data_IF_091170356094
#
_entry.id   IF_091170356094
#
_cell.length_a   1.000
_cell.length_b   1.000
_cell.length_c   1.000
_cell.angle_alpha   90.00
_cell.angle_beta   90.00
_cell.angle_gamma   90.00
#
_symmetry.space_group_name_H-M   'P 1'
#
loop_
_entity.id
_entity.type
_entity.pdbx_description
1 polymer ?
#
# COMPACT_ATOMS: atom_id res chain seq x y z
N UNK A 1 71.59 41.74 37.09
CA UNK A 1 71.11 41.41 35.68
C UNK A 1 71.05 39.18 36.09
N UNK A 2 70.15 39.12 36.00
CA UNK A 2 70.11 37.13 35.83
C UNK A 2 69.05 37.01 34.57
N UNK A 3 69.20 36.23 33.91
CA UNK A 3 68.28 35.79 32.90
C UNK A 3 67.92 34.31 33.00
N UNK A 4 67.05 34.23 33.53
CA UNK A 4 65.68 33.17 33.66
C UNK A 4 65.91 32.63 32.63
N UNK A 5 66.54 31.17 31.59
CA UNK A 5 65.69 30.83 30.56
C UNK A 5 64.77 29.85 30.63
N UNK A 6 63.84 30.31 30.20
CA UNK A 6 62.77 29.67 30.34
C UNK A 6 62.54 28.25 28.87
N UNK A 7 62.45 27.37 29.75
CA UNK A 7 62.43 25.82 29.35
C UNK A 7 60.77 25.56 28.64
N UNK A 8 61.76 25.64 27.13
CA UNK A 8 59.75 24.81 26.42
C UNK A 8 59.92 23.56 26.47
N UNK A 9 58.52 22.85 26.84
CA UNK A 9 58.00 21.72 26.80
C UNK A 9 58.53 21.55 25.22
N UNK A 10 59.03 19.79 25.29
CA UNK A 10 59.48 19.44 23.87
C UNK A 10 57.98 18.81 23.70
N UNK A 11 57.55 19.30 22.25
CA UNK A 11 56.44 18.57 21.90
C UNK A 11 57.16 17.01 21.39
N UNK A 12 56.13 16.08 22.62
CA UNK A 12 56.37 14.87 21.47
C UNK A 12 55.78 14.80 20.38
N UNK A 13 56.29 14.37 19.43
CA UNK A 13 55.61 14.28 18.06
C UNK A 13 54.20 12.83 18.11
N UNK A 14 53.55 13.03 18.00
CA UNK A 14 52.25 11.75 18.26
C UNK A 14 53.14 10.78 16.87
N UNK A 15 53.01 9.74 17.50
CA UNK A 15 53.05 8.62 16.79
C UNK A 15 52.70 8.43 15.76
N UNK A 16 52.83 8.51 14.43
CA UNK A 16 51.95 7.58 13.52
C UNK A 16 51.93 6.18 13.41
N UNK A 17 51.05 5.72 13.97
CA UNK A 17 50.62 4.61 13.83
C UNK A 17 50.55 4.27 12.45
N UNK A 18 51.59 3.30 12.12
CA UNK A 18 51.84 2.48 11.18
C UNK A 18 50.83 1.92 10.43
N UNK A 19 50.77 2.02 8.93
CA UNK A 19 49.14 1.25 8.53
C UNK A 19 49.92 -0.46 7.80
N UNK A 20 48.80 -1.28 9.05
CA UNK A 20 48.71 -2.36 8.51
C UNK A 20 48.13 -2.69 7.47
N UNK A 21 48.64 -3.50 5.87
CA UNK A 21 47.90 -3.40 4.60
C UNK A 21 46.89 -4.18 4.28
N UNK A 22 46.74 -4.71 4.81
CA UNK A 22 45.28 -6.02 4.82
C UNK A 22 44.11 -5.94 5.35
N UNK A 23 44.22 -4.77 6.76
CA UNK A 23 42.56 -4.72 6.99
C UNK A 23 41.33 -4.12 6.03
N UNK A 24 42.18 -3.20 4.96
CA UNK A 24 40.91 -2.74 4.31
C UNK A 24 39.55 -3.90 3.98
N UNK A 25 39.60 -4.88 3.85
CA UNK A 25 38.20 -5.87 3.01
C UNK A 25 38.04 -5.92 4.11
N UNK A 26 38.40 -6.32 5.11
CA UNK A 26 37.92 -6.96 6.41
C UNK A 26 37.42 -6.12 7.94
N UNK A 27 37.53 -4.30 7.00
CA UNK A 27 36.97 -3.31 8.04
C UNK A 27 35.50 -2.79 7.25
N UNK A 28 35.44 -3.02 6.19
CA UNK A 28 34.05 -3.13 5.53
C UNK A 28 33.23 -4.34 5.97
N UNK A 29 33.37 -5.56 6.02
CA UNK A 29 32.34 -6.04 6.64
C UNK A 29 32.85 -6.40 8.39
N UNK A 30 33.59 -5.66 8.92
CA UNK A 30 33.54 -5.65 10.71
C UNK A 30 33.18 -4.66 10.65
N UNK A 31 32.87 -3.33 9.80
CA UNK A 31 31.65 -2.56 10.30
C UNK A 31 30.00 -3.37 10.34
N UNK A 32 29.99 -4.01 9.70
CA UNK A 32 28.55 -4.98 10.50
C UNK A 32 28.27 -5.28 11.33
N UNK A 33 29.58 -5.26 11.69
CA UNK A 33 29.41 -6.37 13.18
C UNK A 33 30.19 -5.20 14.81
N UNK A 34 30.70 -4.60 14.37
CA UNK A 34 31.63 -3.51 15.26
C UNK A 34 31.30 -2.19 14.62
N UNK A 35 30.91 -1.52 16.11
CA UNK A 35 30.62 -0.05 15.30
C UNK A 35 31.84 0.73 15.67
N UNK A 36 33.37 0.35 16.30
CA UNK A 36 34.66 0.93 16.51
C UNK A 36 35.34 0.96 14.74
N UNK A 37 34.95 0.16 13.82
CA UNK A 37 35.33 -0.33 12.60
C UNK A 37 34.14 0.78 11.42
N UNK A 38 32.81 1.16 12.17
CA UNK A 38 32.23 2.21 11.61
C UNK A 38 32.78 3.32 12.15
N UNK A 39 33.10 3.61 12.83
CA UNK A 39 34.01 5.33 13.19
C UNK A 39 35.32 5.22 12.54
N UNK A 40 36.10 4.36 12.64
CA UNK A 40 37.37 4.43 11.87
C UNK A 40 37.43 4.52 10.61
N UNK A 41 36.42 3.54 9.59
CA UNK A 41 35.84 3.96 8.20
C UNK A 41 35.84 5.07 8.34
N UNK A 42 34.40 5.82 9.11
CA UNK A 42 34.05 7.13 8.42
C UNK A 42 35.41 8.20 8.57
N UNK A 43 36.13 7.92 9.41
CA UNK A 43 37.30 8.64 9.64
C UNK A 43 38.24 8.91 8.69
N UNK A 44 38.82 7.52 8.21
CA UNK A 44 40.12 7.38 7.46
C UNK A 44 39.68 7.10 6.01
N UNK A 45 38.54 6.60 5.49
CA UNK A 45 37.87 6.28 4.00
C UNK A 45 37.32 7.07 3.60
N UNK A 46 37.79 7.38 2.07
CA UNK A 46 37.51 8.54 0.99
C UNK A 46 35.66 8.73 1.19
N UNK A 47 35.37 9.65 1.16
CA UNK A 47 33.58 10.35 0.96
C UNK A 47 32.65 9.74 -0.13
N UNK A 48 33.97 9.18 -0.71
CA UNK A 48 32.40 8.10 -2.17
C UNK A 48 32.29 7.16 -1.39
N UNK A 49 33.00 6.51 -0.60
CA UNK A 49 32.70 5.23 0.38
C UNK A 49 31.32 5.08 1.17
N UNK A 50 31.20 6.29 1.66
CA UNK A 50 30.04 6.46 2.78
C UNK A 50 28.98 6.55 1.66
N UNK A 51 29.31 7.60 0.64
CA UNK A 51 27.95 7.55 0.15
C UNK A 51 27.60 5.94 -1.04
N UNK A 52 28.23 5.45 -1.27
CA UNK A 52 27.73 3.98 -1.49
C UNK A 52 27.22 3.25 -0.69
N UNK A 53 27.68 3.56 0.88
CA UNK A 53 27.54 3.01 1.80
C UNK A 53 25.76 2.89 2.34
N UNK A 54 25.99 4.34 2.09
CA UNK A 54 24.63 5.23 2.32
C UNK A 54 23.18 4.78 1.66
N UNK A 55 23.88 5.05 -0.04
CA UNK A 55 22.90 4.20 -1.19
C UNK A 55 22.40 2.98 -1.30
N UNK A 56 23.40 2.13 -0.98
CA UNK A 56 23.61 0.61 -1.11
C UNK A 56 22.50 0.35 0.06
N UNK A 57 22.46 0.68 1.53
CA UNK A 57 21.91 0.83 2.43
C UNK A 57 20.04 0.85 2.27
N UNK A 58 20.43 1.91 2.06
CA UNK A 58 18.99 2.45 1.54
C UNK A 58 18.20 1.31 0.61
N UNK A 59 18.94 1.12 -0.26
CA UNK A 59 18.15 -0.14 -1.72
C UNK A 59 17.98 -1.44 -0.71
N UNK A 60 19.08 -1.55 0.04
CA UNK A 60 18.49 -2.91 0.75
C UNK A 60 17.35 -3.28 1.67
N UNK A 61 17.33 -1.99 2.18
CA UNK A 61 16.41 -2.04 3.27
C UNK A 61 15.05 -1.89 2.39
N UNK A 62 14.78 -1.08 1.61
CA UNK A 62 13.73 -0.98 0.55
C UNK A 62 13.19 -2.48 0.09
N UNK A 63 13.86 -3.13 0.01
CA UNK A 63 13.39 -4.41 -0.89
C UNK A 63 12.68 -5.16 -0.31
N UNK A 64 12.38 -5.74 1.05
CA UNK A 64 10.99 -6.43 1.72
C UNK A 64 9.66 -4.81 1.48
N UNK A 65 10.00 -3.97 1.51
CA UNK A 65 8.88 -3.28 1.21
C UNK A 65 8.29 -3.32 -0.41
N UNK A 66 9.44 -3.43 -1.10
CA UNK A 66 8.90 -3.04 -2.82
C UNK A 66 8.64 -4.34 -2.93
N UNK A 67 8.75 -6.06 -2.49
CA UNK A 67 8.52 -7.22 -2.34
C UNK A 67 7.08 -7.36 -2.10
N UNK A 68 6.47 -6.99 -1.03
CA UNK A 68 5.18 -6.68 -0.24
C UNK A 68 4.13 -6.49 -1.04
N UNK A 69 4.75 -4.69 -1.77
CA UNK A 69 3.54 -4.26 -2.87
C UNK A 69 3.43 -4.96 -3.93
N UNK A 70 5.01 -5.41 -4.10
CA UNK A 70 4.53 -6.36 -5.63
C UNK A 70 3.79 -7.40 -5.92
N UNK A 71 3.27 -7.76 -4.27
CA UNK A 71 2.45 -9.07 -3.94
C UNK A 71 1.22 -8.91 -3.95
N UNK A 72 0.82 -7.45 -4.12
CA UNK A 72 -0.81 -7.02 -4.08
C UNK A 72 -1.39 -7.09 -5.20
N UNK A 73 -2.47 -8.09 -5.39
CA UNK A 73 -3.48 -8.29 -6.79
C UNK A 73 -4.26 -7.73 -6.37
N UNK A 74 -5.28 -7.22 -7.84
CA UNK A 74 -6.83 -6.92 -7.44
C UNK A 74 -7.23 -8.38 -6.79
N UNK A 75 -7.68 -9.46 -7.58
CA UNK A 75 -8.00 -10.55 -6.78
C UNK A 75 -7.51 -10.68 -5.59
N UNK A 76 -7.37 -10.14 -5.21
CA UNK A 76 -7.31 -9.79 -3.32
C UNK A 76 -8.07 -9.72 -2.61
N UNK A 77 -9.29 -8.93 -3.35
CA UNK A 77 -10.49 -8.82 -2.66
C UNK A 77 -11.30 -9.92 -2.71
N UNK A 78 -11.55 -10.77 -3.54
CA UNK A 78 -11.98 -12.46 -3.64
C UNK A 78 -11.67 -13.37 -2.72
N UNK A 79 -10.16 -13.18 -2.13
CA UNK A 79 -9.41 -13.93 -1.00
C UNK A 79 -10.75 -13.73 0.56
N UNK A 80 -11.39 -12.78 0.71
CA UNK A 80 -12.11 -13.03 2.22
C UNK A 80 -13.44 -13.28 2.09
N UNK A 81 -13.85 -13.34 2.97
CA UNK A 81 -15.01 -13.77 3.64
C UNK A 81 -16.29 -12.73 2.44
N UNK A 82 -17.10 -13.69 1.23
CA UNK A 82 -17.47 -12.70 0.27
C UNK A 82 -19.31 -12.63 0.44
N UNK A 83 -19.69 -13.04 1.75
CA UNK A 83 -20.87 -13.09 2.02
C UNK A 83 -22.04 -13.52 1.03
N UNK A 84 -22.02 -14.56 0.14
CA UNK A 84 -22.74 -14.93 -0.91
C UNK A 84 -22.92 -14.03 -2.12
N UNK A 85 -21.85 -13.01 -2.46
CA UNK A 85 -21.68 -11.80 -3.25
C UNK A 85 -20.45 -12.61 -4.41
N UNK A 86 -20.24 -13.91 -4.28
CA UNK A 86 -19.83 -15.35 -4.95
C UNK A 86 -20.94 -15.35 -6.26
N UNK A 87 -22.35 -15.75 -5.29
CA UNK A 87 -23.02 -16.54 -5.82
C UNK A 87 -24.07 -15.51 -6.58
N UNK A 88 -23.95 -14.10 -5.95
CA UNK A 88 -24.10 -13.08 -6.77
C UNK A 88 -24.37 -12.79 -7.79
N UNK A 89 -22.39 -13.10 -7.77
CA UNK A 89 -21.79 -12.30 -9.27
C UNK A 89 -22.15 -13.66 -10.30
N UNK A 90 -22.15 -15.00 -9.63
CA UNK A 90 -22.38 -15.99 -10.76
C UNK A 90 -24.09 -15.83 -11.07
N UNK A 91 -24.76 -15.37 -10.74
CA UNK A 91 -25.83 -15.06 -11.19
C UNK A 91 -26.11 -13.99 -11.78
N UNK A 92 -25.25 -12.68 -11.54
CA UNK A 92 -25.48 -11.94 -12.42
C UNK A 92 -25.57 -12.25 -13.73
N UNK A 93 -23.66 -13.32 -14.02
CA UNK A 93 -23.24 -13.73 -15.36
C UNK A 93 -24.14 -14.54 -16.22
N UNK A 94 -24.92 -15.15 -15.22
CA UNK A 94 -26.28 -16.33 -15.77
C UNK A 94 -26.96 -15.79 -16.51
N UNK A 95 -27.21 -14.19 -15.85
CA UNK A 95 -28.73 -13.65 -16.61
C UNK A 95 -27.99 -12.40 -17.20
N UNK A 96 -26.87 -12.34 -17.76
CA UNK A 96 -26.30 -11.65 -18.83
C UNK A 96 -26.30 -12.68 -19.61
N UNK A 97 -25.83 -14.26 -19.31
CA UNK A 97 -26.14 -15.19 -20.56
C UNK A 97 -27.43 -15.60 -21.33
N UNK A 98 -28.37 -15.77 -20.14
CA UNK A 98 -29.71 -15.68 -20.55
C UNK A 98 -30.79 -15.01 -21.22
N UNK A 99 -30.26 -13.49 -21.22
CA UNK A 99 -30.81 -12.45 -21.80
C UNK A 99 -30.13 -11.58 -23.31
N UNK A 100 -28.84 -12.47 -23.38
CA UNK A 100 -28.05 -12.38 -24.34
C UNK A 100 -27.18 -11.29 -24.71
N UNK A 101 -27.20 -10.34 -22.97
CA UNK A 101 -26.32 -9.25 -22.81
C UNK A 101 -24.74 -8.73 -22.81
N UNK A 102 -24.55 -8.76 -23.61
CA UNK A 102 -23.25 -7.98 -23.84
C UNK A 102 -22.71 -6.67 -23.37
N UNK A 103 -21.23 -6.87 -22.56
CA UNK A 103 -20.51 -5.79 -21.79
C UNK A 103 -19.03 -5.77 -22.52
N UNK A 104 -18.84 -5.27 -23.25
CA UNK A 104 -17.62 -5.43 -24.08
C UNK A 104 -16.82 -4.67 -23.99
N UNK A 105 -15.49 -4.46 -24.02
CA UNK A 105 -14.39 -3.49 -23.94
C UNK A 105 -13.56 -3.01 -25.25
N UNK A 106 -13.85 -1.94 -25.59
CA UNK A 106 -13.37 -1.52 -27.05
C UNK A 106 -12.81 -0.79 -26.76
N UNK A 107 -11.72 -0.45 -28.11
CA UNK A 107 -10.98 0.75 -28.26
C UNK A 107 -11.79 1.79 -29.09
N UNK A 108 -12.12 3.28 -28.29
CA UNK A 108 -12.86 4.24 -29.03
C UNK A 108 -11.93 5.32 -29.23
N UNK A 109 -11.18 5.98 -29.90
CA UNK A 109 -10.67 7.27 -29.92
C UNK A 109 -9.09 7.35 -29.12
N UNK A 110 -8.47 6.00 -28.82
CA UNK A 110 -7.52 5.60 -28.49
C UNK A 110 -7.57 5.25 -27.26
N UNK A 111 -9.30 5.30 -26.71
CA UNK A 111 -9.08 4.69 -25.21
C UNK A 111 -10.04 3.71 -25.40
N UNK A 112 -9.64 2.81 -23.84
CA UNK A 112 -10.19 1.59 -24.03
C UNK A 112 -11.68 1.65 -22.80
N UNK A 113 -12.81 1.64 -23.41
CA UNK A 113 -13.98 2.09 -23.06
C UNK A 113 -15.01 0.53 -23.01
N UNK A 114 -15.65 0.60 -22.28
CA UNK A 114 -16.98 -0.65 -22.17
C UNK A 114 -18.12 0.16 -23.04
N UNK A 115 -18.56 -0.74 -23.63
CA UNK A 115 -19.66 -0.55 -24.89
C UNK A 115 -20.45 -1.79 -24.37
N UNK A 116 -21.45 -1.20 -23.85
CA UNK A 116 -22.70 -2.05 -23.49
C UNK A 116 -23.55 -2.21 -24.59
N UNK A 117 -24.39 -3.56 -24.76
CA UNK A 117 -25.27 -3.79 -25.78
C UNK A 117 -26.88 -3.32 -25.30
N UNK A 118 -27.48 -3.31 -26.07
CA UNK A 118 -28.83 -2.30 -25.67
C UNK A 118 -29.73 -3.49 -25.18
N UNK A 119 -29.24 -4.67 -24.77
CA UNK A 119 -29.80 -5.87 -23.87
C UNK A 119 -29.33 -5.63 -22.57
N UNK A 120 -27.98 -5.24 -22.10
CA UNK A 120 -27.31 -5.01 -21.53
C UNK A 120 -28.21 -3.87 -20.59
N UNK A 121 -27.96 -2.61 -21.05
CA UNK A 121 -28.74 -1.32 -20.44
C UNK A 121 -30.60 -1.87 -20.16
N UNK A 122 -30.71 -2.69 -20.73
CA UNK A 122 -32.24 -2.96 -20.45
C UNK A 122 -32.57 -3.48 -19.19
N UNK A 123 -31.41 -4.70 -19.85
CA UNK A 123 -30.71 -5.60 -17.81
C UNK A 123 -30.94 -4.83 -16.47
N UNK A 124 -30.08 -3.74 -16.63
CA UNK A 124 -29.57 -2.79 -15.74
C UNK A 124 -30.73 -1.45 -15.29
N UNK A 125 -31.85 -1.06 -16.34
CA UNK A 125 -32.99 -0.58 -16.69
C UNK A 125 -33.82 -0.85 -15.34
N UNK A 126 -33.79 -1.98 -14.29
CA UNK A 126 -35.04 -2.39 -13.76
C UNK A 126 -34.84 -1.34 -12.82
N UNK A 127 -33.93 -0.60 -12.00
CA UNK A 127 -33.88 0.10 -10.61
C UNK A 127 -33.01 1.61 -11.25
N UNK A 128 -33.40 2.25 -10.55
CA UNK A 128 -32.52 3.47 -11.12
C UNK A 128 -32.07 4.02 -9.40
N UNK A 129 -31.17 4.69 -9.18
CA UNK A 129 -30.80 5.86 -8.67
C UNK A 129 -30.19 7.24 -9.36
N UNK A 130 -31.02 8.11 -8.24
CA UNK A 130 -30.88 9.46 -8.82
C UNK A 130 -29.25 10.13 -7.84
N UNK A 131 -28.43 10.76 -9.22
CA UNK A 131 -26.93 10.91 -8.70
C UNK A 131 -26.97 12.76 -9.25
N UNK A 132 -27.27 13.34 -8.08
CA UNK A 132 -27.30 14.75 -8.37
C UNK A 132 -26.11 15.14 -6.89
N UNK A 133 -25.57 16.47 -7.39
CA UNK A 133 -24.75 17.06 -6.71
C UNK A 133 -25.40 18.65 -6.93
N UNK A 134 -26.57 18.98 -6.85
CA UNK A 134 -27.51 19.84 -6.37
C UNK A 134 -28.15 20.87 -7.89
N UNK A 135 -26.28 20.53 -8.58
CA UNK A 135 -26.80 21.49 -9.98
C UNK A 135 -27.16 20.61 -11.05
N UNK A 136 -26.31 19.72 -11.61
CA UNK A 136 -26.49 18.35 -11.99
C UNK A 136 -27.51 17.24 -11.54
N UNK A 137 -28.11 16.41 -12.36
CA UNK A 137 -29.09 15.67 -11.99
C UNK A 137 -29.17 14.29 -12.98
N UNK A 138 -28.70 13.17 -13.03
CA UNK A 138 -28.47 12.09 -13.77
C UNK A 138 -29.20 10.81 -13.10
N UNK A 139 -29.59 10.29 -13.74
CA UNK A 139 -30.17 8.56 -13.38
C UNK A 139 -29.73 7.95 -13.69
N UNK A 140 -28.92 6.74 -12.43
CA UNK A 140 -27.53 5.98 -12.90
C UNK A 140 -28.76 4.40 -12.75
N UNK A 141 -29.27 3.84 -13.90
CA UNK A 141 -29.57 1.99 -14.21
C UNK A 141 -28.83 0.72 -13.06
N UNK A 142 -29.75 0.48 -12.19
CA UNK A 142 -28.96 -0.20 -11.78
C UNK A 142 -29.61 -1.77 -11.99
N UNK A 143 -28.70 -3.12 -11.93
CA UNK A 143 -29.57 -4.57 -11.49
C UNK A 143 -29.13 -4.63 -9.84
N UNK A 144 -30.12 -5.29 -9.48
CA UNK A 144 -30.12 -5.87 -7.68
C UNK A 144 -30.39 -6.76 -7.54
N UNK A 145 -29.36 -8.08 -7.56
CA UNK A 145 -29.54 -9.47 -6.79
C UNK A 145 -30.00 -9.56 -5.34
N UNK A 146 -31.42 -10.16 -4.74
CA UNK A 146 -31.82 -9.77 -3.93
C UNK A 146 -31.93 -11.51 -3.49
N UNK A 147 -31.89 -11.79 -2.37
CA UNK A 147 -32.35 -13.43 -1.80
C UNK A 147 -33.42 -13.42 -0.26
N UNK A 148 -34.00 -13.92 -0.30
CA UNK A 148 -35.42 -13.77 1.00
C UNK A 148 -34.26 -14.73 1.99
N UNK A 149 -34.53 -14.00 3.44
CA UNK A 149 -33.51 -14.19 4.11
C UNK A 149 -34.88 -13.85 5.77
N UNK A 150 -34.54 -15.39 6.50
CA UNK A 150 -35.47 -15.35 7.71
C UNK A 150 -35.07 -14.56 9.18
N UNK A 151 -35.12 -13.51 9.08
CA UNK A 151 -34.90 -12.61 10.15
C UNK A 151 -35.62 -13.08 11.64
N UNK A 152 -34.90 -13.24 12.87
CA UNK A 152 -35.53 -13.38 13.40
C UNK A 152 -35.77 -11.87 14.71
N UNK A 153 -37.01 -11.55 14.47
CA UNK A 153 -37.40 -10.28 15.02
C UNK A 153 -37.81 -10.69 16.24
N UNK A 154 -38.22 -9.56 17.40
CA UNK A 154 -39.14 -9.86 18.73
C UNK A 154 -40.17 -8.76 18.62
N UNK A 155 -41.59 -9.60 19.03
CA UNK A 155 -42.37 -7.99 19.12
C UNK A 155 -42.21 -7.49 19.95
N UNK A 156 -43.15 -6.70 20.17
CA UNK A 156 -43.58 -5.86 21.54
C UNK A 156 -43.50 -6.50 22.93
N UNK A 157 -44.11 -7.91 22.67
CA UNK A 157 -44.17 -8.60 24.00
C UNK A 157 -43.13 -9.29 24.32
N UNK A 158 -41.66 -9.59 23.00
CA UNK A 158 -40.51 -9.94 23.71
C UNK A 158 -40.47 -11.16 22.84
N UNK A 159 -41.52 -12.00 22.23
CA UNK A 159 -41.62 -13.10 21.49
C UNK A 159 -41.02 -13.44 19.89
N UNK A 160 -40.64 -14.61 20.10
CA UNK A 160 -39.45 -14.64 18.31
C UNK A 160 -40.64 -14.50 17.29
N UNK A 161 -40.63 -13.50 16.47
CA UNK A 161 -41.01 -13.54 15.21
C UNK A 161 -40.52 -13.47 14.28
N UNK A 162 -41.11 -14.60 13.53
CA UNK A 162 -40.01 -14.98 12.05
C UNK A 162 -40.29 -14.12 11.10
N UNK A 163 -39.92 -12.97 10.31
CA UNK A 163 -39.97 -12.36 9.75
C UNK A 163 -39.34 -12.73 8.22
N UNK A 164 -39.60 -12.92 6.88
CA UNK A 164 -38.71 -13.02 5.78
C UNK A 164 -38.67 -11.46 5.39
N UNK A 165 -37.31 -11.10 4.91
CA UNK A 165 -36.94 -9.69 4.07
C UNK A 165 -35.92 -10.24 3.30
N UNK A 166 -36.41 -9.45 2.39
CA UNK A 166 -35.50 -9.38 1.00
C UNK A 166 -34.36 -8.84 1.10
N UNK A 167 -32.87 -9.40 1.31
CA UNK A 167 -31.70 -9.24 1.64
C UNK A 167 -31.02 -9.20 0.47
N UNK A 168 -30.71 -7.87 0.03
CA UNK A 168 -29.46 -7.49 -1.45
C UNK A 168 -28.62 -7.69 -1.39
N UNK A 169 -27.77 -8.53 -2.04
CA UNK A 169 -26.72 -9.13 -2.07
C UNK A 169 -25.37 -8.33 -3.11
N UNK A 170 -25.79 -8.06 -3.90
CA UNK A 170 -25.50 -6.91 -4.74
C UNK A 170 -26.05 -6.35 -5.99
N UNK A 171 -25.39 -4.91 -6.10
CA UNK A 171 -25.86 -3.82 -6.93
C UNK A 171 -25.13 -3.66 -7.94
N UNK A 172 -25.22 -3.56 -9.30
CA UNK A 172 -24.21 -3.52 -10.66
C UNK A 172 -25.02 -2.35 -11.13
N UNK A 173 -24.08 -1.21 -10.98
CA UNK A 173 -24.35 0.17 -11.56
C UNK A 173 -23.64 0.59 -12.85
N UNK A 174 -24.66 0.74 -13.96
CA UNK A 174 -23.80 1.31 -14.86
C UNK A 174 -23.55 3.26 -15.31
N UNK A 175 -22.93 3.55 -15.37
CA UNK A 175 -22.68 4.63 -15.69
C UNK A 175 -22.10 5.09 -16.54
N UNK A 176 -21.54 4.42 -17.78
CA UNK A 176 -21.06 4.44 -18.81
C UNK A 176 -21.06 5.31 -19.81
N UNK A 177 -22.65 5.33 -20.08
CA UNK A 177 -23.14 6.92 -20.65
C UNK A 177 -23.08 8.15 -20.52
N UNK A 178 -22.91 8.12 -18.81
CA UNK A 178 -22.92 9.32 -18.30
C UNK A 178 -22.12 10.32 -18.38
N UNK A 179 -22.03 10.86 -19.58
CA UNK A 179 -21.17 12.51 -20.14
C UNK A 179 -20.89 13.29 -18.90
N UNK A 180 -22.06 14.03 -18.27
CA UNK A 180 -22.27 14.61 -17.14
C UNK A 180 -20.77 14.39 -15.99
N UNK A 181 -20.42 15.82 -15.63
CA UNK A 181 -19.50 15.71 -14.48
C UNK A 181 -20.23 16.64 -13.56
N UNK A 182 -19.60 15.94 -12.39
CA UNK A 182 -20.71 15.97 -11.38
C UNK A 182 -19.07 17.28 -10.27
N UNK A 183 -19.84 17.94 -9.24
CA UNK A 183 -18.74 18.92 -8.42
C UNK A 183 -19.38 18.58 -7.01
N UNK A 184 -17.78 17.94 -6.21
CA UNK A 184 -18.04 17.55 -4.88
C UNK A 184 -16.87 17.96 -4.37
N UNK A 185 -16.62 18.78 -3.06
CA UNK A 185 -15.87 19.46 -2.75
C UNK A 185 -14.73 20.22 -2.90
N UNK A 186 -15.77 21.04 -4.45
CA UNK A 186 -15.06 21.86 -5.17
C UNK A 186 -13.74 21.13 -6.25
N UNK A 187 -14.14 19.94 -6.28
CA UNK A 187 -13.67 19.39 -7.63
C UNK A 187 -14.73 18.45 -8.39
N UNK A 188 -14.26 18.55 -9.89
CA UNK A 188 -15.04 18.20 -10.78
C UNK A 188 -14.85 16.32 -10.60
N UNK A 189 -15.54 15.41 -10.85
CA UNK A 189 -15.47 14.25 -10.90
C UNK A 189 -16.71 13.77 -12.13
N UNK A 190 -16.07 12.59 -13.01
CA UNK A 190 -16.87 11.64 -13.47
C UNK A 190 -18.13 11.02 -12.68
N UNK A 191 -19.47 10.92 -13.50
CA UNK A 191 -20.14 10.19 -12.89
C UNK A 191 -19.96 8.95 -12.13
N UNK A 192 -19.33 8.02 -12.78
CA UNK A 192 -18.58 6.60 -11.65
C UNK A 192 -18.00 6.80 -10.74
N UNK A 193 -17.33 7.82 -10.40
CA UNK A 193 -16.32 8.58 -9.34
C UNK A 193 -17.29 9.09 -8.57
N UNK A 194 -18.20 10.01 -9.01
CA UNK A 194 -18.60 10.50 -7.91
C UNK A 194 -20.01 10.22 -7.70
N UNK A 195 -20.44 9.10 -8.23
CA UNK A 195 -21.43 7.94 -7.41
C UNK A 195 -20.32 6.60 -6.08
N UNK A 196 -19.29 6.47 -6.94
CA UNK A 196 -18.48 5.61 -6.19
C UNK A 196 -18.33 6.49 -4.57
N UNK A 197 -17.63 8.18 -4.34
CA UNK A 197 -17.75 8.33 -3.57
C UNK A 197 -18.78 9.15 -2.86
N UNK A 198 -19.84 9.02 -3.34
CA UNK A 198 -21.37 9.09 -2.60
C UNK A 198 -21.83 7.98 -1.83
N UNK A 199 -21.88 7.01 -2.35
CA UNK A 199 -22.18 5.83 -1.98
C UNK A 199 -20.90 5.61 -0.52
N UNK A 200 -19.59 6.05 -0.54
CA UNK A 200 -18.83 5.91 0.43
C UNK A 200 -18.98 7.16 1.77
N UNK A 201 -19.86 8.15 1.25
CA UNK A 201 -20.13 9.55 2.48
C UNK A 201 -21.88 8.88 3.15
N UNK A 202 -22.38 8.25 2.84
CA UNK A 202 -23.35 7.75 2.52
C UNK A 202 -23.88 7.64 4.67
N UNK A 203 -24.48 7.95 5.49
CA UNK A 203 -24.29 8.25 6.75
C UNK A 203 -26.01 7.32 6.91
N UNK A 204 -26.43 6.66 8.17
CA UNK A 204 -27.43 6.63 8.80
C UNK A 204 -28.68 5.70 8.15
N UNK A 205 -29.47 6.50 7.72
CA UNK A 205 -30.93 6.10 7.07
C UNK A 205 -30.51 5.87 5.79
N UNK A 206 -29.78 6.75 5.11
CA UNK A 206 -29.34 6.62 3.57
C UNK A 206 -28.62 5.73 2.95
N UNK A 207 -27.44 5.43 4.63
CA UNK A 207 -26.84 4.33 4.46
C UNK A 207 -27.56 2.86 4.59
N UNK A 208 -28.70 2.80 5.35
CA UNK A 208 -29.45 1.47 5.85
C UNK A 208 -29.84 1.09 4.49
N UNK A 209 -30.64 1.86 3.52
CA UNK A 209 -31.17 1.58 2.23
C UNK A 209 -30.40 1.72 1.19
N UNK A 210 -29.20 2.06 0.77
CA UNK A 210 -28.28 2.38 -0.24
C UNK A 210 -26.93 1.10 0.23
N UNK A 211 -26.43 1.18 1.09
CA UNK A 211 -24.96 0.56 1.53
C UNK A 211 -25.51 -1.21 1.24
N UNK A 212 -25.00 -1.73 -0.26
CA UNK A 212 -24.87 -3.12 -0.50
C UNK A 212 -23.88 -2.87 -1.23
N UNK A 213 -23.27 -4.31 -1.01
CA UNK A 213 -21.86 -4.34 -1.97
C UNK A 213 -22.10 -4.44 -3.77
N UNK A 214 -21.39 -3.65 -3.90
CA UNK A 214 -21.85 -3.09 -5.33
C UNK A 214 -20.49 -2.94 -6.18
N UNK A 215 -21.02 -3.34 -7.62
CA UNK A 215 -20.16 -3.54 -8.83
C UNK A 215 -20.87 -1.52 -9.55
N UNK A 216 -19.54 -0.91 -9.67
CA UNK A 216 -20.03 0.10 -10.59
C UNK A 216 -18.94 -0.20 -12.10
N UNK A 217 -20.13 0.07 -13.50
CA UNK A 217 -19.40 -0.68 -14.47
C UNK A 217 -19.69 1.15 -14.86
N UNK A 218 -18.33 2.32 -15.05
CA UNK A 218 -17.91 3.10 -15.75
C UNK A 218 -17.40 3.11 -16.94
N UNK A 219 -17.46 4.60 -17.49
CA UNK A 219 -17.04 4.00 -18.94
C UNK A 219 -15.39 3.74 -19.21
N UNK A 220 -14.66 3.86 -17.94
CA UNK A 220 -13.25 3.49 -18.56
C UNK A 220 -12.45 2.76 -17.02
N UNK A 221 -13.20 2.73 -15.81
CA UNK A 221 -13.31 1.91 -15.11
C UNK A 221 -14.09 1.62 -14.37
N UNK A 222 -13.68 -0.05 -13.54
CA UNK A 222 -14.88 -0.93 -12.74
C UNK A 222 -14.32 0.07 -11.41
N UNK A 223 -15.34 -0.25 -10.64
CA UNK A 223 -15.56 0.16 -8.83
C UNK A 223 -15.69 -1.32 -8.54
N UNK A 224 -15.42 -1.76 -7.41
CA UNK A 224 -16.03 -3.21 -7.06
C UNK A 224 -15.70 -2.70 -5.32
N UNK A 225 -16.80 -2.44 -4.87
CA UNK A 225 -16.93 -2.70 -3.09
C UNK A 225 -17.97 -3.83 -2.57
N UNK A 226 -17.24 -4.07 -1.77
CA UNK A 226 -17.74 -5.75 -1.02
C UNK A 226 -17.96 -5.75 0.58
N UNK A 227 -19.33 -5.52 1.27
CA UNK A 227 -19.23 -4.90 2.56
C UNK A 227 -19.58 -6.39 3.24
N UNK A 228 -19.70 -5.82 4.99
CA UNK A 228 -20.15 -7.31 5.78
C UNK A 228 -21.67 -6.79 6.37
N UNK A 229 -21.90 -8.25 6.03
CA UNK A 229 -24.45 -7.91 6.41
C UNK A 229 -23.95 -7.71 7.72
N UNK A 230 -22.88 -8.25 8.40
CA UNK A 230 -23.12 -7.45 9.69
C UNK A 230 -23.04 -6.15 10.10
N UNK A 231 -21.91 -5.43 9.36
CA UNK A 231 -21.72 -4.42 9.72
C UNK A 231 -23.14 -2.93 8.84
N UNK A 232 -23.29 -3.77 7.90
CA UNK A 232 -24.89 -3.35 7.56
C UNK A 232 -26.08 -3.14 8.84
N UNK A 233 -25.66 -3.99 9.60
CA UNK A 233 -27.00 -3.72 10.43
C UNK A 233 -26.71 -2.71 11.67
N UNK A 234 -25.59 -2.02 11.18
CA UNK A 234 -25.30 -1.09 12.55
C UNK A 234 -24.67 0.22 11.47
N UNK A 235 -25.73 1.12 10.83
CA UNK A 235 -25.57 1.84 10.24
C UNK A 235 -24.71 3.11 10.70
N UNK A 236 -23.95 3.15 11.77
CA UNK A 236 -23.18 4.66 11.74
C UNK A 236 -22.14 4.34 10.99
N UNK A 237 -21.24 2.92 10.47
CA UNK A 237 -20.12 3.11 9.55
C UNK A 237 -20.29 1.49 8.71
N UNK A 238 -21.05 1.56 7.75
CA UNK A 238 -20.59 0.33 7.19
C UNK A 238 -19.48 -0.59 6.76
N UNK A 239 -19.37 -1.64 7.24
CA UNK A 239 -17.67 -2.24 7.10
C UNK A 239 -17.46 -2.53 6.29
N UNK A 240 -16.47 -1.52 5.22
CA UNK A 240 -16.02 -1.93 4.13
C UNK A 240 -14.70 -2.78 4.10
N UNK A 241 -15.30 -4.31 3.90
CA UNK A 241 -14.23 -5.10 3.46
C UNK A 241 -13.19 -5.03 2.63
N UNK A 242 -13.58 -4.54 1.28
CA UNK A 242 -12.50 -4.19 0.34
C UNK A 242 -13.30 -3.21 -0.82
N UNK A 243 -12.30 -2.50 -1.78
CA UNK A 243 -12.22 -1.61 -2.51
C UNK A 243 -11.75 -2.22 -3.58
N UNK A 244 -12.02 -2.24 -5.32
CA UNK A 244 -11.22 -1.93 -5.91
C UNK A 244 -11.18 -1.52 -7.05
N UNK A 245 -10.80 -1.22 -7.65
CA UNK A 245 -10.40 0.22 -8.88
C UNK A 245 -9.43 -0.06 -10.02
N UNK A 246 -10.19 -0.55 -10.93
CA UNK A 246 -9.50 -1.16 -12.58
C UNK A 246 -9.80 0.31 -13.37
N UNK A 247 -8.79 0.62 -13.76
CA UNK A 247 -8.35 2.09 -15.13
C UNK A 247 -7.71 1.12 -15.96
N UNK A 248 -7.55 -0.01 -16.41
CA UNK A 248 -7.12 -0.50 -17.94
C UNK A 248 -7.69 -1.73 -17.88
N UNK A 249 -8.60 -2.43 -19.25
CA UNK A 249 -8.67 -3.65 -19.49
C UNK A 249 -8.33 -3.95 -20.78
N UNK A 250 -8.06 -5.27 -20.94
CA UNK A 250 -7.74 -5.82 -22.14
C UNK A 250 -9.02 -5.48 -23.31
N UNK A 251 -8.87 -4.91 -25.01
CA UNK A 251 -9.48 -4.89 -25.67
C UNK A 251 -10.25 -6.51 -26.00
N UNK A 252 -11.69 -6.52 -26.43
CA UNK A 252 -12.54 -7.89 -25.97
C UNK A 252 -12.52 -8.82 -25.30
N UNK A 253 -12.49 -8.36 -23.73
CA UNK A 253 -12.97 -9.26 -22.55
C UNK A 253 -14.47 -8.56 -22.47
N UNK A 254 -15.06 -9.46 -22.50
CA UNK A 254 -16.59 -9.52 -22.37
C UNK A 254 -16.77 -10.28 -20.82
N UNK A 255 -17.69 -9.58 -19.95
CA UNK A 255 -18.36 -9.85 -18.48
C UNK A 255 -19.17 -11.32 -19.06
N UNK A 256 -20.03 -11.09 -20.10
CA UNK A 256 -20.64 -12.43 -20.28
C UNK A 256 -20.14 -13.67 -20.60
N UNK A 257 -18.85 -13.64 -21.14
CA UNK A 257 -17.84 -14.50 -21.25
C UNK A 257 -17.30 -15.40 -20.18
N UNK A 258 -17.48 -14.86 -18.46
CA UNK A 258 -16.87 -14.81 -17.52
C UNK A 258 -17.63 -16.13 -17.09
N UNK A 259 -18.60 -16.90 -17.50
CA UNK A 259 -19.32 -18.38 -17.38
C UNK A 259 -19.11 -19.04 -17.94
N UNK A 260 -18.73 -18.87 -18.89
CA UNK A 260 -18.01 -19.62 -20.37
C UNK A 260 -16.59 -19.97 -20.53
N UNK A 261 -15.31 -19.19 -20.32
CA UNK A 261 -14.34 -19.25 -20.33
C UNK A 261 -13.59 -18.97 -19.45
N UNK A 262 -12.56 -19.94 -19.15
CA UNK A 262 -11.96 -19.38 -17.63
C UNK A 262 -10.53 -18.41 -18.13
N UNK A 263 -9.97 -17.96 -16.94
CA UNK A 263 -8.31 -17.14 -16.91
C UNK A 263 -8.10 -17.65 -17.95
N UNK A 264 -7.54 -19.01 -17.70
CA UNK A 264 -6.19 -19.68 -18.46
C UNK A 264 -7.20 -20.04 -20.46
N UNK A 265 -8.46 -20.02 -20.58
CA UNK A 265 -9.09 -19.57 -21.53
C UNK A 265 -10.22 -21.44 -22.07
N UNK A 266 -9.70 -22.25 -21.08
CA UNK A 266 -10.61 -23.42 -21.11
C UNK A 266 -12.29 -23.23 -20.77
N UNK A 267 -13.06 -23.89 -21.48
CA UNK A 267 -14.13 -23.78 -21.65
C UNK A 267 -14.70 -24.06 -20.22
N UNK A 268 -15.96 -23.03 -19.32
CA UNK A 268 -16.55 -23.51 -18.30
C UNK A 268 -17.78 -24.01 -18.15
N UNK A 269 -18.81 -25.09 -17.87
CA UNK A 269 -19.84 -25.51 -17.32
C UNK A 269 -20.54 -24.96 -16.23
N UNK A 270 -21.55 -24.40 -16.54
CA UNK A 270 -22.37 -24.11 -15.19
C UNK A 270 -22.90 -25.73 -14.62
N UNK A 271 -22.74 -26.83 -15.17
CA UNK A 271 -23.04 -28.06 -14.12
C UNK A 271 -21.94 -28.23 -13.30
N UNK A 272 -20.85 -27.39 -13.38
CA UNK A 272 -19.13 -28.31 -12.58
C UNK A 272 -19.82 -27.59 -11.21
N UNK A 273 -19.19 -28.40 -10.13
CA UNK A 273 -19.49 -28.28 -8.66
C UNK A 273 -18.26 -27.33 -8.60
N UNK A 274 -17.52 -26.58 -8.98
CA UNK A 274 -16.44 -25.63 -8.64
C UNK A 274 -17.41 -24.07 -9.69
N UNK A 275 -18.33 -24.24 -10.17
CA UNK A 275 -18.80 -23.13 -11.16
C UNK A 275 -18.42 -21.96 -10.64
N UNK A 276 -19.27 -21.22 -9.84
CA UNK A 276 -19.21 -20.27 -8.55
C UNK A 276 -17.64 -19.76 -8.50
N UNK A 277 -16.61 -20.77 -8.28
CA UNK A 277 -15.20 -20.12 -8.00
C UNK A 277 -14.87 -20.05 -9.17
N UNK A 278 -14.87 -20.61 -10.07
CA UNK A 278 -14.84 -20.38 -11.57
C UNK A 278 -14.73 -18.76 -12.17
N UNK A 279 -16.01 -18.60 -12.06
CA UNK A 279 -16.29 -17.25 -11.94
C UNK A 279 -15.88 -16.14 -11.34
N UNK A 280 -15.89 -16.53 -9.96
CA UNK A 280 -15.29 -15.87 -9.68
C UNK A 280 -13.62 -15.12 -9.66
N UNK A 281 -12.77 -16.10 -9.95
CA UNK A 281 -11.74 -15.96 -10.20
C UNK A 281 -11.62 -15.47 -11.70
N UNK A 282 -12.57 -15.50 -12.49
CA UNK A 282 -12.32 -14.75 -13.84
C UNK A 282 -12.85 -12.96 -13.99
N UNK A 283 -13.45 -12.65 -12.73
CA UNK A 283 -13.71 -11.48 -12.08
C UNK A 283 -12.32 -10.78 -11.49
N UNK A 284 -11.47 -11.96 -10.58
CA UNK A 284 -10.30 -11.44 -9.67
C UNK A 284 -9.65 -11.44 -10.74
N UNK A 285 -9.55 -12.41 -12.47
CA UNK A 285 -8.41 -11.86 -13.30
C UNK A 285 -8.70 -10.77 -14.15
N UNK A 286 -9.99 -10.10 -13.85
CA UNK A 286 -10.00 -8.41 -14.78
C UNK A 286 -9.78 -7.43 -13.43
N UNK A 287 -9.89 -7.90 -12.30
CA UNK A 287 -9.23 -7.18 -11.33
C UNK A 287 -8.08 -6.75 -11.43
N UNK A 288 -7.05 -8.30 -11.45
CA UNK A 288 -6.03 -7.93 -11.58
C UNK A 288 -5.27 -7.34 -12.84
N UNK A 289 -6.10 -7.31 -14.16
CA UNK A 289 -5.51 -6.61 -15.38
C UNK A 289 -5.53 -4.94 -15.10
N UNK A 290 -6.74 -5.17 -14.75
CA UNK A 290 -7.10 -3.31 -14.42
C UNK A 290 -6.16 -2.44 -13.08
N UNK A 291 -5.51 -3.88 -12.26
CA UNK A 291 -5.00 -3.00 -10.77
C UNK A 291 -3.20 -2.83 -11.39
N UNK A 292 -2.90 -2.97 -12.16
CA UNK A 292 -1.38 -3.59 -12.92
C UNK A 292 -0.88 -1.74 -13.03
N UNK A 293 -2.04 -0.82 -13.61
CA UNK A 293 -1.55 0.59 -13.65
C UNK A 293 -0.95 1.28 -12.35
N UNK A 294 -2.45 0.75 -11.98
CA UNK A 294 -2.05 1.37 -10.26
C UNK A 294 -1.48 0.92 -9.19
N UNK A 295 -0.56 -0.23 -9.76
CA UNK A 295 0.01 -1.31 -8.56
C UNK A 295 1.54 -0.52 -9.19
N UNK A 296 2.07 -0.56 -10.41
CA UNK A 296 3.01 -0.19 -10.64
C UNK A 296 3.14 1.65 -10.13
N UNK A 297 1.98 2.40 -10.10
CA UNK A 297 2.34 3.83 -9.71
C UNK A 297 2.97 3.35 -8.07
N UNK A 298 1.30 2.85 -7.48
CA UNK A 298 1.70 2.74 -5.67
C UNK A 298 3.07 2.08 -5.57
N UNK A 299 3.59 1.34 -5.95
CA UNK A 299 5.00 0.75 -6.01
C UNK A 299 6.14 1.89 -5.85
N UNK A 300 6.29 2.97 -7.10
CA UNK A 300 6.97 3.89 -7.11
C UNK A 300 6.62 4.88 -5.95
N UNK A 301 5.37 5.20 -6.11
CA UNK A 301 4.85 6.11 -4.76
C UNK A 301 6.21 5.42 -3.90
N UNK A 302 5.16 4.39 -2.92
CA UNK A 302 5.44 4.21 -1.65
C UNK A 302 7.07 3.87 -1.48
N UNK A 303 7.53 3.20 -2.69
CA UNK A 303 9.27 2.77 -2.50
C UNK A 303 9.80 4.70 -2.67
N UNK A 304 9.38 5.30 -3.20
CA UNK A 304 10.00 6.74 -3.10
C UNK A 304 10.02 7.56 -1.29
N UNK A 305 8.91 7.50 -1.06
CA UNK A 305 8.29 7.92 0.14
C UNK A 305 9.25 7.27 1.24
N UNK A 306 9.57 5.71 1.63
CA UNK A 306 10.51 5.28 2.29
C UNK A 306 11.77 5.31 2.13
N UNK A 307 12.03 5.83 0.68
CA UNK A 307 13.78 6.11 0.48
C UNK A 307 14.29 7.22 1.21
N UNK A 308 12.98 8.67 0.73
CA UNK A 308 12.78 9.67 1.71
C UNK A 308 12.89 9.48 2.87
N UNK A 309 11.73 8.85 3.70
CA UNK A 309 12.22 8.36 4.95
C UNK A 309 13.50 8.15 5.35
N UNK A 310 14.07 6.87 5.31
CA UNK A 310 15.56 6.54 5.61
C UNK A 310 16.45 7.35 5.19
N UNK A 311 16.40 7.89 4.31
CA UNK A 311 17.62 9.09 3.86
C UNK A 311 17.90 10.21 4.85
N UNK A 312 16.60 10.82 5.18
CA UNK A 312 16.14 11.50 6.27
C UNK A 312 17.09 11.25 7.51
N UNK A 313 16.25 10.02 7.80
CA UNK A 313 16.96 9.46 9.15
C UNK A 313 18.32 8.85 9.20
N UNK A 314 18.68 8.78 7.97
CA UNK A 314 20.17 8.73 7.88
C UNK A 314 21.22 9.86 8.40
N UNK A 315 20.73 10.75 7.70
CA UNK A 315 21.03 12.26 7.77
C UNK A 315 21.37 12.73 8.90
N UNK A 316 19.65 12.58 9.88
CA UNK A 316 19.78 12.76 11.12
C UNK A 316 20.91 12.14 12.17
N UNK A 317 20.98 10.68 11.84
CA UNK A 317 21.75 10.05 12.59
C UNK A 317 23.35 10.66 12.63
N UNK A 318 23.49 11.10 11.46
CA UNK A 318 25.07 11.77 11.61
C UNK A 318 24.93 13.03 11.83
N UNK A 319 23.90 13.90 11.91
CA UNK A 319 23.78 15.01 12.93
C UNK A 319 23.68 14.93 14.20
N UNK A 320 23.15 13.88 14.77
CA UNK A 320 23.25 13.57 16.37
C UNK A 320 24.34 13.01 16.60
N UNK A 321 25.43 12.48 15.87
CA UNK A 321 27.09 11.95 16.25
C UNK A 321 27.73 13.40 16.13
N UNK A 322 27.60 14.46 15.32
CA UNK A 322 28.09 15.61 15.31
C UNK A 322 28.35 16.41 16.76
N UNK A 323 26.41 16.25 16.99
CA UNK A 323 26.36 16.84 18.12
C UNK A 323 26.94 16.16 19.09
N UNK A 324 27.00 14.94 19.39
CA UNK A 324 27.51 14.49 20.68
C UNK A 324 28.69 14.44 20.47
N UNK A 325 29.53 14.83 19.48
CA UNK A 325 31.09 15.16 20.09
C UNK A 325 31.70 16.44 20.04
N UNK A 326 30.42 17.39 20.53
CA UNK A 326 30.89 18.51 20.50
C UNK A 326 30.64 19.03 22.12
N UNK A 327 30.54 17.95 22.71
CA UNK A 327 31.11 18.17 24.45
C UNK A 327 31.91 18.26 24.73
N UNK A 328 32.20 19.21 25.82
CA UNK A 328 33.42 20.38 26.51
C UNK A 328 34.75 19.50 26.43
N UNK A 329 34.39 17.76 27.41
CA UNK A 329 35.28 17.03 27.65
C UNK A 329 35.39 15.64 26.67
N UNK A 330 34.72 15.91 25.52
CA UNK A 330 34.88 15.20 24.68
C UNK A 330 36.49 14.64 23.94
N UNK A 331 36.73 13.82 24.04
CA UNK A 331 38.42 13.72 22.92
C UNK A 331 37.97 13.69 21.72
N UNK A 332 37.00 13.44 20.78
CA UNK A 332 36.68 13.43 19.55
C UNK A 332 35.71 14.41 18.87
N UNK A 333 35.90 15.66 20.00
CA UNK A 333 36.02 16.87 19.47
C UNK A 333 36.24 17.54 18.17
N UNK A 334 37.85 16.97 17.52
CA UNK A 334 38.18 17.18 16.26
C UNK A 334 37.37 16.75 15.38
N UNK A 335 36.13 15.93 15.28
CA UNK A 335 35.50 16.00 14.43
C UNK A 335 35.01 16.94 13.37
N UNK A 336 35.15 16.79 12.13
CA UNK A 336 34.28 17.79 11.13
C UNK A 336 32.84 17.20 10.79
N UNK A 337 32.09 18.14 10.19
CA UNK A 337 30.79 17.51 9.88
C UNK A 337 30.59 17.24 9.46
N UNK A 338 31.73 16.57 7.82
CA UNK A 338 31.40 15.88 7.24
C UNK A 338 31.86 14.63 7.40
N UNK A 339 32.79 14.60 8.21
CA UNK A 339 33.31 13.02 9.29
C UNK A 339 32.32 12.64 10.26
N UNK A 340 31.45 13.55 10.56
CA UNK A 340 30.39 13.05 10.68
C UNK A 340 29.13 12.06 10.10
N UNK A 341 29.09 12.60 8.91
CA UNK A 341 28.00 12.40 7.82
C UNK A 341 28.42 10.84 7.35
N UNK A 342 30.01 10.69 7.69
CA UNK A 342 30.77 9.74 6.78
C UNK A 342 30.19 8.44 7.73
N UNK A 343 30.43 8.76 9.43
CA UNK A 343 30.57 7.64 10.24
C UNK A 343 29.10 7.63 9.98
N UNK A 344 27.78 8.62 10.18
CA UNK A 344 26.55 7.87 10.30
C UNK A 344 26.35 7.36 8.80
N UNK A 345 26.74 7.48 7.40
CA UNK A 345 26.56 6.53 6.58
C UNK A 345 27.29 5.36 6.65
N UNK A 346 28.03 4.85 7.76
CA UNK A 346 29.05 3.78 7.63
C UNK A 346 28.37 3.31 8.55
N UNK A 347 27.35 3.36 9.34
CA UNK A 347 26.70 2.61 10.80
C UNK A 347 25.58 1.74 10.07
N UNK A 348 24.67 2.60 8.91
CA UNK A 348 23.88 2.22 7.69
C UNK A 348 23.64 0.61 7.35
N UNK A 349 24.52 0.03 7.10
CA UNK A 349 24.52 -1.50 6.57
C UNK A 349 24.15 -2.39 7.10
N UNK A 350 24.06 -2.37 8.61
CA UNK A 350 23.45 -3.50 9.48
C UNK A 350 22.01 -3.49 9.68
N UNK A 351 21.69 -1.94 10.17
CA UNK A 351 20.04 -2.05 10.68
C UNK A 351 19.55 -2.02 8.88
N UNK A 352 20.21 -1.87 7.67
CA UNK A 352 19.70 -2.52 6.35
C UNK A 352 19.83 -3.71 6.52
N UNK A 353 20.31 -4.45 6.47
CA UNK A 353 20.62 -6.24 6.63
C UNK A 353 19.54 -6.66 7.51
N UNK A 354 19.44 -6.34 8.86
CA UNK A 354 18.24 -6.55 9.85
C UNK A 354 17.03 -6.59 8.84
N UNK A 355 17.30 -5.13 8.88
CA UNK A 355 15.46 -4.85 8.13
C UNK A 355 14.85 -5.83 7.20
N UNK A 356 16.22 -6.00 6.31
CA UNK A 356 15.86 -6.99 5.30
C UNK A 356 15.64 -8.78 5.45
N UNK A 357 16.29 -9.15 6.39
CA UNK A 357 16.16 -10.30 7.04
C UNK A 357 14.62 -10.24 7.62
N UNK A 358 14.57 -9.32 8.60
CA UNK A 358 13.38 -9.19 9.59
C UNK A 358 12.17 -8.58 8.86
N UNK A 359 12.02 -7.94 7.71
CA UNK A 359 11.06 -7.65 6.78
C UNK A 359 10.58 -8.63 6.05
N UNK A 360 11.12 -10.08 5.76
CA UNK A 360 10.40 -10.69 5.07
C UNK A 360 9.75 -11.59 5.92
N UNK A 361 10.34 -11.99 7.35
CA UNK A 361 9.45 -12.46 8.74
C UNK A 361 8.44 -12.09 9.43
N UNK A 362 8.47 -10.63 9.39
CA UNK A 362 7.72 -9.70 10.27
C UNK A 362 6.26 -9.31 9.23
N UNK A 363 5.15 -8.85 9.84
CA UNK A 363 4.07 -8.51 9.13
C UNK A 363 4.53 -7.06 8.94
N UNK A 364 3.73 -7.00 7.82
CA UNK A 364 4.53 -5.66 6.24
C UNK A 364 4.54 -4.41 6.86
N UNK A 365 3.88 -3.81 7.97
CA UNK A 365 3.99 -2.87 8.85
C UNK A 365 5.33 -1.92 9.32
N UNK A 366 6.12 -3.44 9.77
CA UNK A 366 7.02 -3.27 10.33
C UNK A 366 8.26 -3.11 10.57
N UNK A 367 8.80 -3.21 8.85
CA UNK A 367 9.99 -2.86 8.44
C UNK A 367 10.27 -1.34 8.97
N UNK A 368 10.19 -0.46 8.53
CA UNK A 368 10.43 0.86 8.86
C UNK A 368 10.73 1.18 10.55
N UNK A 369 9.90 -0.01 11.49
CA UNK A 369 10.41 0.63 12.79
C UNK A 369 11.46 -0.27 12.56
N UNK A 370 11.50 -1.51 12.63
CA UNK A 370 12.89 -2.04 12.30
C UNK A 370 13.69 -1.30 12.36
N UNK A 371 14.06 -0.90 10.98
CA UNK A 371 14.96 0.39 10.66
C UNK A 371 15.55 0.87 11.50
N UNK A 372 14.64 2.22 11.85
CA UNK A 372 14.55 2.73 12.85
C UNK A 372 15.09 2.37 14.41
N UNK A 373 14.81 1.22 14.57
CA UNK A 373 15.18 0.98 16.26
C UNK A 373 16.75 0.14 15.99
N UNK A 374 17.01 0.03 15.05
CA UNK A 374 18.40 -0.93 14.82
C UNK A 374 19.55 0.24 15.20
N UNK A 375 18.68 1.37 14.14
CA UNK A 375 20.10 2.49 13.39
C UNK A 375 19.46 3.20 15.06
N UNK A 376 18.79 3.35 15.27
CA UNK A 376 18.88 3.91 16.89
C UNK A 376 19.78 3.18 17.79
N UNK A 377 19.67 2.34 18.34
CA UNK A 377 20.24 1.30 19.15
C UNK A 377 21.17 1.26 19.31
N UNK A 378 21.70 0.86 17.76
CA UNK A 378 23.40 1.21 17.00
C UNK A 378 24.00 2.35 17.03
N UNK A 379 23.10 3.42 17.23
CA UNK A 379 23.84 4.61 17.50
C UNK A 379 24.01 4.95 18.49
N UNK A 380 23.43 5.10 19.53
CA UNK A 380 23.21 5.05 20.66
C UNK A 380 24.55 4.37 21.98
N UNK A 381 24.51 2.80 21.20
CA UNK A 381 26.04 2.12 21.20
C UNK A 381 27.25 2.58 20.98
N UNK A 382 26.89 3.15 19.52
CA UNK A 382 28.42 3.97 19.78
C UNK A 382 28.66 5.18 20.19
N UNK A 383 27.51 5.93 20.40
CA UNK A 383 27.64 7.33 21.59
C UNK A 383 28.02 6.69 22.68
N UNK A 384 27.33 6.15 23.33
CA UNK A 384 27.86 5.74 24.60
C UNK A 384 29.14 4.63 25.43
N UNK A 385 29.55 4.10 24.01
CA UNK A 385 31.10 2.95 23.91
C UNK A 385 31.94 3.63 23.37
N UNK A 386 31.81 4.09 22.25
CA UNK A 386 33.05 4.55 21.31
C UNK A 386 33.17 6.51 21.33
N UNK A 387 32.28 7.22 22.06
CA UNK A 387 32.36 8.62 21.88
C UNK A 387 32.78 9.24 23.11
N UNK A 388 32.23 7.98 24.19
CA UNK A 388 31.98 8.84 25.78
C UNK A 388 33.34 9.31 25.92
N UNK A 389 33.56 10.45 26.78
CA UNK A 389 34.81 11.13 27.34
C UNK A 389 35.02 9.71 28.53
N UNK A 390 36.27 9.14 27.90
CA UNK A 390 36.88 8.50 28.93
C UNK A 390 37.04 9.07 30.63
N UNK A 391 36.35 8.50 31.22
CA UNK A 391 36.54 9.15 32.96
C UNK A 391 38.30 9.16 33.03
N UNK A 392 38.48 10.43 33.37
CA UNK A 392 40.04 10.41 33.84
C UNK A 392 40.50 9.02 34.90
N UNK A 393 41.49 7.84 34.25
CA UNK A 393 41.70 7.33 35.02
C UNK A 393 42.51 8.05 36.35
N UNK A 394 42.17 8.00 37.64
CA UNK A 394 42.60 7.96 38.77
C UNK A 394 44.27 7.01 38.90
#
# INVERSE_FOLDING_TARGET
MSRKFKDRPKKVKAEKVKREPDMRKRAYLASLFNNRAAFDGGRREPWWVAIIFFVLSIVIALVPAMVQVGKTKGSDIYRGALYHTDVAFTKFVEELEDKNADLTVVTVNEENIFQASPEFVNLVATKTFNLTDGATNEVVPYYSFTQKRTVYTRDENNEPITKEVDFEYLRVYYTGDIQSSFMHEGKVYTGDVFLANKLLTLSEEDAVDNVTSHLIVGRKALYTRLYSPTGIIKPSTPTLAYEGRTSTLPVGMNIRDFGKVSKDGLPISAADVDYTDKVIENFGYMQDLGYKEVKVRTFWFQTGIYAVIFTIIGVVMGLIIFISTRGKMNPNRDLKFGESLKIGAWLLPTPALITLVLGFILPAQYFQMIFIMTLGMRSVWLTMRTLNPNAPQK
#
